data_IF_019652921269
#
_entry.id   IF_019652921269
#
_cell.length_a   1.000
_cell.length_b   1.000
_cell.length_c   1.000
_cell.angle_alpha   90.00
_cell.angle_beta   90.00
_cell.angle_gamma   90.00
#
_symmetry.space_group_name_H-M   'P 1'
#
loop_
_entity.id
_entity.type
_entity.pdbx_description
1 polymer ?
#
# COMPACT_ATOMS: atom_id res chain seq x y z
N UNK A 1 -10.18 -9.29 -37.73
CA UNK A 1 -8.78 -8.35 -37.17
C UNK A 1 -8.94 -7.08 -35.87
N UNK A 2 -10.28 -6.34 -36.32
CA UNK A 2 -10.25 -5.35 -35.13
C UNK A 2 -10.76 -5.66 -34.07
N UNK A 3 -11.49 -7.08 -33.66
CA UNK A 3 -11.78 -8.13 -32.21
C UNK A 3 -10.54 -8.38 -31.32
N UNK A 4 -9.75 -8.97 -32.06
CA UNK A 4 -8.84 -10.22 -31.90
C UNK A 4 -7.79 -8.80 -31.06
N UNK A 5 -7.40 -7.54 -31.94
CA UNK A 5 -6.68 -6.70 -31.21
C UNK A 5 -7.34 -5.99 -29.90
N UNK A 6 -8.92 -5.72 -30.26
CA UNK A 6 -9.68 -5.14 -28.54
C UNK A 6 -9.42 -5.63 -27.26
N UNK A 7 -9.22 -7.46 -27.93
CA UNK A 7 -9.57 -8.18 -26.67
C UNK A 7 -7.83 -8.37 -26.03
N UNK A 8 -7.11 -7.77 -27.03
CA UNK A 8 -5.71 -8.10 -26.43
C UNK A 8 -5.21 -6.84 -25.93
N UNK A 9 -5.54 -5.86 -26.07
CA UNK A 9 -5.99 -4.27 -25.39
C UNK A 9 -6.51 -4.34 -24.15
N UNK A 10 -7.74 -5.00 -23.83
CA UNK A 10 -8.47 -5.42 -23.25
C UNK A 10 -7.53 -6.19 -22.15
N UNK A 11 -6.63 -7.29 -22.58
CA UNK A 11 -6.24 -8.17 -21.33
C UNK A 11 -4.60 -7.88 -21.07
N UNK A 12 -4.23 -6.76 -21.51
CA UNK A 12 -3.01 -5.74 -20.58
C UNK A 12 -3.40 -4.38 -19.71
N UNK A 13 -4.74 -4.73 -19.73
CA UNK A 13 -5.41 -4.11 -18.07
C UNK A 13 -4.68 -5.02 -16.53
N UNK A 14 -3.78 -4.09 -16.14
CA UNK A 14 -3.19 -4.35 -14.71
C UNK A 14 -3.59 -5.36 -13.99
N UNK A 15 -4.07 -6.15 -13.68
CA UNK A 15 -5.00 -7.05 -12.24
C UNK A 15 -4.59 -6.40 -11.12
N UNK A 16 -5.35 -5.22 -10.86
CA UNK A 16 -4.92 -4.11 -9.65
C UNK A 16 -5.27 -5.14 -8.61
N UNK A 17 -4.82 -5.63 -7.49
CA UNK A 17 -5.47 -6.51 -6.74
C UNK A 17 -5.23 -5.39 -5.08
N UNK A 18 -6.23 -5.11 -4.19
CA UNK A 18 -5.96 -4.39 -3.00
C UNK A 18 -5.11 -5.83 -1.81
N UNK A 19 -4.29 -5.50 -1.85
CA UNK A 19 -3.64 -6.10 -0.49
C UNK A 19 -4.45 -5.85 0.92
N UNK A 20 -4.53 -4.41 1.67
CA UNK A 20 -5.44 -4.46 2.43
C UNK A 20 -5.50 -2.96 2.31
N UNK A 21 -6.81 -2.35 3.00
CA UNK A 21 -6.94 -0.94 3.19
C UNK A 21 -7.35 -0.71 4.79
N UNK A 22 -6.66 -0.24 5.45
CA UNK A 22 -6.87 0.28 6.94
C UNK A 22 -6.84 1.67 7.21
N UNK A 23 -7.73 1.98 8.55
CA UNK A 23 -7.45 3.54 9.16
C UNK A 23 -6.24 3.35 10.33
N UNK A 24 -5.61 4.20 9.98
CA UNK A 24 -4.33 4.44 10.67
C UNK A 24 -3.95 4.36 12.22
N UNK A 25 -3.54 3.48 12.94
CA UNK A 25 -3.63 3.90 14.41
C UNK A 25 -2.92 4.88 15.41
N UNK A 26 -2.68 5.25 16.39
CA UNK A 26 -1.60 5.88 16.90
C UNK A 26 -0.13 5.51 16.72
N UNK A 27 -0.21 3.68 16.72
CA UNK A 27 0.95 2.82 17.04
C UNK A 27 1.66 3.01 15.27
N UNK A 28 0.64 2.97 14.44
CA UNK A 28 0.83 2.95 13.29
C UNK A 28 1.71 4.46 12.74
N UNK A 29 1.12 5.44 12.93
CA UNK A 29 1.71 6.99 13.17
C UNK A 29 2.79 7.44 13.89
N UNK A 30 2.86 6.45 14.87
CA UNK A 30 4.24 6.90 15.79
C UNK A 30 5.45 5.91 15.90
N UNK A 31 5.09 4.58 15.61
CA UNK A 31 5.97 3.14 15.84
C UNK A 31 6.46 3.11 14.48
N UNK A 32 4.98 2.34 14.34
CA UNK A 32 5.67 1.23 12.88
C UNK A 32 4.11 0.70 12.38
N UNK A 33 3.85 0.57 11.32
CA UNK A 33 2.54 0.27 10.94
C UNK A 33 2.44 -1.87 11.02
N UNK A 34 1.03 -2.03 11.36
CA UNK A 34 1.18 -3.24 11.44
C UNK A 34 0.35 -3.62 10.05
N UNK A 35 0.89 -4.65 9.77
CA UNK A 35 0.06 -5.45 8.25
C UNK A 35 -0.69 -6.25 8.77
N UNK A 36 -1.96 -6.10 7.66
CA UNK A 36 -2.75 -7.24 7.99
C UNK A 36 -2.04 -8.85 7.59
N UNK A 37 -2.29 -9.50 8.44
CA UNK A 37 -1.31 -11.08 8.05
C UNK A 37 -2.34 -11.60 7.12
N UNK A 38 -2.89 -11.79 6.55
CA UNK A 38 -4.08 -11.84 5.41
C UNK A 38 -3.37 -11.52 3.82
N UNK A 39 -2.71 -10.33 4.08
CA UNK A 39 -1.62 -9.62 2.71
C UNK A 39 -0.73 -10.64 2.80
N UNK A 40 0.00 -11.39 3.98
CA UNK A 40 1.39 -11.48 3.71
C UNK A 40 2.06 -12.50 2.16
N UNK A 41 0.95 -12.97 2.35
CA UNK A 41 1.25 -14.07 0.79
C UNK A 41 1.68 -13.23 -0.40
N UNK A 42 1.69 -11.65 -0.25
CA UNK A 42 1.85 -11.24 -1.49
C UNK A 42 3.07 -11.00 -1.48
N UNK A 43 3.93 -10.95 -0.02
CA UNK A 43 5.69 -10.73 -0.40
C UNK A 43 6.03 -11.78 -0.57
N UNK A 44 7.10 -12.39 -1.17
CA UNK A 44 8.14 -13.17 -1.12
C UNK A 44 9.17 -12.88 -0.01
N UNK A 45 9.22 -14.02 0.98
CA UNK A 45 10.43 -14.19 1.56
C UNK A 45 10.89 -15.25 0.85
N UNK A 46 12.77 -15.21 1.37
CA UNK A 46 13.81 -15.99 1.26
C UNK A 46 13.49 -16.92 2.00
N UNK A 47 13.87 -18.05 1.63
CA UNK A 47 13.66 -19.41 2.55
C UNK A 47 14.62 -19.36 3.97
N UNK A 48 13.82 -19.29 4.95
CA UNK A 48 14.30 -19.18 6.55
C UNK A 48 14.89 -17.59 6.41
N UNK A 49 14.09 -16.50 6.12
CA UNK A 49 13.91 -15.18 6.17
C UNK A 49 12.67 -14.41 6.72
N UNK A 50 12.83 -13.51 8.06
CA UNK A 50 12.05 -13.17 7.98
C UNK A 50 11.57 -11.70 7.85
N UNK A 51 12.33 -11.29 6.84
CA UNK A 51 12.23 -9.94 6.35
C UNK A 51 12.11 -9.65 5.27
N UNK A 52 11.74 -9.08 4.52
CA UNK A 52 11.57 -8.83 3.04
C UNK A 52 11.90 -6.73 2.86
N UNK A 53 12.22 -6.85 1.75
CA UNK A 53 12.60 -5.28 1.42
C UNK A 53 11.50 -5.13 -0.14
N UNK A 54 10.82 -3.88 -0.06
CA UNK A 54 9.93 -3.73 -1.21
C UNK A 54 10.07 -2.38 -1.51
N UNK A 55 9.89 -2.23 -3.09
CA UNK A 55 9.20 -0.88 -3.31
C UNK A 55 7.78 -1.03 -3.61
N UNK A 56 7.26 0.29 -2.96
CA UNK A 56 5.61 0.79 -3.34
C UNK A 56 5.87 1.83 -3.87
N UNK A 57 4.88 2.26 -5.25
CA UNK A 57 4.87 3.73 -5.49
C UNK A 57 3.75 4.57 -5.41
N UNK A 58 3.94 5.76 -5.05
CA UNK A 58 2.85 6.31 -4.85
C UNK A 58 1.87 6.66 -6.27
N UNK A 59 0.58 7.46 -6.15
CA UNK A 59 0.03 8.37 -6.88
C UNK A 59 1.23 9.44 -7.70
N UNK A 60 2.00 10.05 -6.96
CA UNK A 60 2.95 10.77 -7.37
C UNK A 60 4.24 10.30 -8.49
N UNK A 61 4.06 8.79 -8.69
CA UNK A 61 4.95 8.33 -9.60
C UNK A 61 6.41 8.31 -8.44
N UNK A 62 6.37 8.34 -7.07
CA UNK A 62 7.29 8.68 -6.25
C UNK A 62 7.48 7.08 -5.80
N UNK A 63 8.53 6.47 -5.92
CA UNK A 63 9.40 5.53 -4.94
C UNK A 63 9.73 5.60 -2.91
N UNK A 64 9.20 4.39 -2.97
CA UNK A 64 9.50 4.30 -1.58
C UNK A 64 9.53 3.01 -1.24
N UNK A 65 10.54 2.82 -0.34
CA UNK A 65 11.44 1.51 -0.17
C UNK A 65 10.78 1.29 1.51
N UNK A 66 10.38 0.08 1.88
CA UNK A 66 9.95 -0.57 3.02
C UNK A 66 10.69 -1.70 2.96
N UNK A 67 10.82 -2.25 4.21
CA UNK A 67 11.25 -3.33 5.19
C UNK A 67 9.83 -3.80 5.74
N UNK A 68 9.27 -5.06 5.08
CA UNK A 68 8.17 -5.64 5.86
C UNK A 68 9.15 -6.76 7.04
N UNK A 69 9.09 -7.00 7.92
CA UNK A 69 9.43 -7.85 8.88
C UNK A 69 8.20 -8.66 9.53
N UNK A 70 8.29 -9.65 10.15
CA UNK A 70 7.28 -10.78 10.72
C UNK A 70 8.47 -11.51 11.68
N UNK A 71 7.69 -12.10 13.18
CA UNK A 71 8.15 -12.66 14.29
C UNK A 71 8.55 -13.96 13.55
N UNK A 72 9.86 -13.97 14.25
CA UNK A 72 10.20 -15.48 13.77
C UNK A 72 9.87 -16.55 14.04
N UNK A 73 9.03 -17.84 13.79
CA UNK A 73 8.81 -19.18 14.11
C UNK A 73 7.90 -18.92 15.21
N UNK A 74 6.94 -18.20 15.06
CA UNK A 74 5.40 -17.71 15.80
C UNK A 74 4.50 -18.27 14.82
N UNK A 75 3.50 -19.04 15.29
CA UNK A 75 2.23 -19.12 15.03
C UNK A 75 1.12 -17.64 14.39
N UNK A 76 1.68 -16.98 14.78
CA UNK A 76 1.00 -15.40 14.62
C UNK A 76 2.07 -14.97 14.15
N UNK A 77 2.51 -14.11 12.96
CA UNK A 77 3.99 -13.58 12.41
C UNK A 77 3.85 -12.11 12.73
N UNK A 78 2.80 -11.86 12.97
CA UNK A 78 2.55 -10.46 13.23
C UNK A 78 3.47 -9.49 12.45
N UNK A 79 2.86 -9.38 11.25
CA UNK A 79 4.04 -8.75 10.71
C UNK A 79 3.67 -6.58 10.65
N UNK A 80 4.77 -6.27 10.21
CA UNK A 80 4.95 -5.09 10.39
C UNK A 80 6.05 -4.26 9.64
N UNK A 81 5.41 -3.25 8.95
CA UNK A 81 6.98 -2.19 8.50
C UNK A 81 7.87 -1.70 9.32
N UNK A 82 8.75 -2.49 9.94
CA UNK A 82 9.96 -1.99 10.31
C UNK A 82 11.13 -0.61 9.95
N UNK A 83 11.06 -0.61 8.73
CA UNK A 83 11.67 0.23 8.00
C UNK A 83 11.47 1.59 6.89
N UNK A 84 11.66 2.41 6.31
CA UNK A 84 10.83 3.41 5.35
C UNK A 84 9.67 4.19 5.84
N UNK A 85 8.64 3.12 6.46
CA UNK A 85 7.40 3.61 7.29
C UNK A 85 7.02 4.84 7.87
N UNK A 86 7.98 5.55 8.93
CA UNK A 86 7.89 6.58 9.67
C UNK A 86 8.71 7.75 8.59
N UNK A 87 9.85 7.61 8.17
CA UNK A 87 9.99 8.64 6.86
C UNK A 87 8.78 9.11 6.19
N UNK A 88 7.93 8.17 5.47
CA UNK A 88 6.97 8.58 4.37
C UNK A 88 5.62 8.93 5.45
N UNK A 89 5.50 8.24 6.72
CA UNK A 89 4.51 9.04 7.68
C UNK A 89 4.77 10.69 7.42
N UNK A 90 6.23 10.93 7.75
CA UNK A 90 7.06 11.98 8.32
C UNK A 90 6.72 13.47 6.73
N UNK A 91 6.88 12.68 5.35
CA UNK A 91 7.38 13.21 4.82
C UNK A 91 5.52 13.56 3.81
N UNK A 92 4.92 12.71 4.01
CA UNK A 92 3.47 12.76 3.86
C UNK A 92 2.41 13.47 4.87
N UNK A 93 2.98 13.61 5.80
CA UNK A 93 2.20 14.48 7.00
C UNK A 93 0.86 13.67 7.04
N UNK A 94 1.17 12.06 7.31
CA UNK A 94 -0.06 11.19 7.68
C UNK A 94 -0.45 11.21 9.66
N UNK A 95 -2.13 11.25 9.72
CA UNK A 95 -2.44 11.47 10.34
C UNK A 95 -3.18 10.36 11.22
N UNK A 96 -3.59 9.81 12.39
CA UNK A 96 -4.73 9.12 12.83
C UNK A 96 -5.95 9.28 12.17
N UNK A 97 -6.29 8.18 11.79
CA UNK A 97 -7.73 7.70 10.87
C UNK A 97 -7.38 8.13 9.59
N UNK A 98 -6.45 8.71 9.22
CA UNK A 98 -6.28 8.43 7.92
C UNK A 98 -5.98 7.00 7.17
N UNK A 99 -6.47 6.79 6.23
CA UNK A 99 -6.89 5.58 5.52
C UNK A 99 -5.64 4.76 4.57
N UNK A 100 -4.94 4.12 4.86
CA UNK A 100 -3.50 3.24 3.90
C UNK A 100 -4.20 2.42 3.13
N UNK A 101 -4.07 2.70 1.78
CA UNK A 101 -4.26 1.64 1.31
C UNK A 101 -2.93 0.96 0.25
N UNK A 102 -2.90 -0.17 0.58
CA UNK A 102 -1.69 -1.09 -0.24
C UNK A 102 -2.45 -2.02 -1.05
N UNK A 103 -2.06 -1.83 -2.74
CA UNK A 103 -2.12 -2.95 -3.53
C UNK A 103 -0.61 -3.38 -4.66
N UNK A 104 -1.45 -4.46 -5.35
CA UNK A 104 -0.36 -4.89 -6.38
C UNK A 104 -0.75 -4.54 -7.68
N UNK A 105 -0.13 -4.52 -8.35
CA UNK A 105 -0.27 -4.24 -10.03
C UNK A 105 0.38 -5.60 -10.62
N UNK A 106 -0.26 -6.27 -11.28
CA UNK A 106 0.52 -8.01 -11.93
C UNK A 106 -0.15 -7.45 -13.29
N UNK A 107 1.23 -7.44 -14.54
CA UNK A 107 0.79 -7.86 -15.63
C UNK A 107 1.41 -9.30 -16.27
N UNK A 108 0.95 -9.84 -17.11
CA UNK A 108 1.32 -11.19 -17.29
C UNK A 108 3.09 -11.73 -17.59
N UNK A 109 3.39 -10.48 -17.36
CA UNK A 109 4.92 -10.74 -18.30
C UNK A 109 6.14 -10.06 -16.75
N UNK A 110 5.49 -9.05 -16.20
CA UNK A 110 5.99 -8.03 -15.26
C UNK A 110 6.48 -8.40 -13.68
N UNK A 111 7.33 -7.46 -13.31
CA UNK A 111 7.39 -7.55 -12.02
C UNK A 111 6.36 -7.16 -11.38
N UNK A 112 6.06 -7.66 -10.15
CA UNK A 112 5.26 -7.28 -8.95
C UNK A 112 5.39 -6.12 -8.64
N UNK A 113 4.55 -4.65 -9.02
CA UNK A 113 3.80 -3.27 -8.73
C UNK A 113 3.71 -3.07 -7.57
N UNK A 114 4.23 -2.44 -6.17
CA UNK A 114 3.27 -2.48 -4.75
C UNK A 114 2.86 -0.85 -5.46
N UNK A 115 1.73 -0.52 -4.92
CA UNK A 115 1.41 0.81 -5.17
C UNK A 115 0.94 0.95 -3.59
N UNK A 116 0.90 2.21 -3.10
CA UNK A 116 0.62 3.03 -1.44
C UNK A 116 0.03 4.17 -1.64
N UNK A 117 -1.28 4.18 -1.22
CA UNK A 117 -2.30 5.06 -1.40
C UNK A 117 -2.58 5.71 0.27
N UNK A 118 -2.64 6.39 0.18
CA UNK A 118 -3.37 7.57 2.01
C UNK A 118 -4.62 8.41 1.34
N UNK A 119 -5.84 8.19 2.28
CA UNK A 119 -6.95 8.78 2.18
C UNK A 119 -6.63 9.56 3.26
N UNK A 120 -7.58 10.93 3.39
CA UNK A 120 -7.88 11.83 4.69
C UNK A 120 -9.29 11.88 4.23
N UNK A 121 -10.12 11.89 5.39
CA UNK A 121 -11.72 12.68 5.40
C UNK A 121 -11.37 13.83 5.57
N UNK A 122 -12.15 14.48 4.28
CA UNK A 122 -11.80 15.75 4.22
C UNK A 122 -13.12 16.43 4.51
N UNK A 123 -14.45 16.07 4.20
CA UNK A 123 -15.53 16.51 5.11
C UNK A 123 -16.63 15.37 4.82
N UNK A 124 -18.19 15.32 5.49
CA UNK A 124 -18.79 14.74 5.37
C UNK A 124 -20.23 15.49 4.48
N UNK A 125 -20.74 14.74 3.71
CA UNK A 125 -21.56 15.50 2.33
C UNK A 125 -22.86 14.52 2.52
N UNK A 126 -23.83 15.47 3.06
CA UNK A 126 -25.16 14.60 2.97
C UNK A 126 -25.23 12.58 3.87
N UNK A 127 -24.09 13.25 5.03
CA UNK A 127 -24.09 11.41 5.85
C UNK A 127 -23.36 10.88 4.87
N UNK A 128 -22.53 11.10 4.24
CA UNK A 128 -21.27 10.37 3.73
C UNK A 128 -19.94 10.89 3.53
N UNK A 129 -18.96 10.28 4.18
CA UNK A 129 -17.91 10.94 4.23
C UNK A 129 -16.93 10.79 2.77
N UNK A 130 -16.59 11.71 2.59
CA UNK A 130 -15.65 12.17 1.38
C UNK A 130 -14.09 11.98 1.49
N UNK A 131 -13.35 10.99 1.11
CA UNK A 131 -11.68 10.78 1.24
C UNK A 131 -11.19 11.03 -0.03
N UNK A 132 -10.03 12.17 0.17
CA UNK A 132 -9.27 12.29 -0.67
C UNK A 132 -7.97 12.19 -0.27
N UNK A 133 -7.07 12.14 -1.60
CA UNK A 133 -5.84 11.40 -1.23
C UNK A 133 -5.28 12.31 -0.52
N UNK A 134 -4.49 12.04 0.47
CA UNK A 134 -3.35 13.06 0.97
C UNK A 134 -2.33 13.86 -0.05
N UNK A 135 -1.75 13.08 -0.93
CA UNK A 135 -0.80 14.26 -2.42
C UNK A 135 -1.85 15.43 -2.49
N UNK A 136 -3.05 14.64 -2.70
CA UNK A 136 -4.45 16.40 -3.27
C UNK A 136 -4.11 17.41 -2.53
N UNK A 137 -4.24 17.42 -0.96
CA UNK A 137 -4.59 18.01 -0.25
C UNK A 137 -3.29 19.18 -0.01
N UNK A 138 -2.08 18.85 -0.75
CA UNK A 138 -0.86 19.51 -0.25
C UNK A 138 -0.69 20.33 -1.55
N UNK A 139 -1.44 20.74 -2.77
CA UNK A 139 -1.99 21.75 -3.53
C UNK A 139 -2.50 23.18 -3.12
N UNK A 140 -3.00 23.35 -1.73
CA UNK A 140 -3.10 24.66 -1.72
C UNK A 140 -2.50 25.44 -1.24
N UNK A 141 -0.93 25.32 -1.19
CA UNK A 141 -0.10 26.10 -0.67
C UNK A 141 0.89 27.03 -1.43
#
# INVERSE_FOLDING_TARGET
LGYFNRLREMSLESQKTQLFCKPLSRTDINVRLSVPMESLDAFEFAEGEFKVDFKAIDIEEKPWRFCLSKRENDVHPKPVLSAGWLAYVQKKRLQKDDKLLLHVERKEEEEKRYRIQVLRKAFKLCGSDIWVDVENLKKDV
#
